data_IF_563715593237
#
_entry.id   IF_563715593237
#
_cell.length_a   1.000
_cell.length_b   1.000
_cell.length_c   1.000
_cell.angle_alpha   90.00
_cell.angle_beta   90.00
_cell.angle_gamma   90.00
#
_symmetry.space_group_name_H-M   'P 1'
#
loop_
_entity.id
_entity.type
_entity.pdbx_description
1 polymer ?
#
# COMPACT_ATOMS: atom_id res chain seq x y z
N UNK A 1 2.28 2.84 -12.95
CA UNK A 1 2.18 1.59 -12.75
C UNK A 1 3.03 1.98 -11.52
N UNK A 2 2.67 1.67 -10.40
CA UNK A 2 3.93 1.85 -9.36
C UNK A 2 4.62 0.62 -8.76
N UNK A 3 5.35 0.55 -10.10
CA UNK A 3 6.48 -0.44 -9.81
C UNK A 3 7.70 -0.13 -10.40
N UNK A 4 9.01 -0.43 -9.66
CA UNK A 4 10.31 -0.14 -10.03
C UNK A 4 10.55 -0.63 -11.39
N UNK A 5 11.04 0.46 -12.36
CA UNK A 5 11.18 0.34 -13.36
C UNK A 5 12.05 -0.87 -13.90
N UNK A 6 13.12 -1.42 -12.99
CA UNK A 6 13.96 -2.83 -13.43
C UNK A 6 13.59 -4.03 -13.14
N UNK A 7 12.53 -4.08 -12.30
CA UNK A 7 11.47 -5.30 -12.08
C UNK A 7 9.98 -5.00 -13.55
N UNK A 8 9.80 -4.31 -13.73
CA UNK A 8 9.44 -4.45 -15.08
C UNK A 8 9.69 -4.63 -16.44
N UNK A 9 11.11 -4.27 -16.20
CA UNK A 9 11.90 -4.79 -17.51
C UNK A 9 12.31 -6.32 -16.97
N UNK A 10 12.97 -6.91 -15.97
CA UNK A 10 12.86 -8.01 -15.70
C UNK A 10 11.57 -8.71 -16.30
N UNK A 11 10.49 -9.12 -15.45
CA UNK A 11 9.48 -9.15 -16.16
C UNK A 11 9.19 -9.47 -17.51
N UNK A 12 9.40 -8.28 -18.26
CA UNK A 12 9.31 -8.72 -19.41
C UNK A 12 10.19 -9.52 -20.73
N UNK A 13 11.66 -9.52 -19.65
CA UNK A 13 12.38 -10.34 -20.41
C UNK A 13 12.25 -11.69 -19.87
N UNK A 14 12.25 -11.75 -18.69
CA UNK A 14 10.65 -13.08 -18.63
C UNK A 14 9.81 -13.76 -19.71
N UNK A 15 9.27 -13.22 -20.06
CA UNK A 15 8.22 -13.15 -21.64
C UNK A 15 6.81 -12.78 -20.86
N UNK A 16 6.78 -11.93 -19.49
CA UNK A 16 5.37 -11.71 -18.74
C UNK A 16 5.07 -10.45 -19.77
N UNK A 17 3.57 -10.65 -20.21
CA UNK A 17 3.15 -9.78 -20.73
C UNK A 17 2.46 -8.93 -19.88
N UNK A 18 2.64 -7.31 -20.31
CA UNK A 18 2.12 -5.99 -19.16
C UNK A 18 0.80 -5.44 -20.36
N UNK A 19 -0.31 -5.45 -19.51
CA UNK A 19 -1.03 -4.83 -20.18
C UNK A 19 -1.51 -3.87 -19.81
N UNK A 20 -1.17 -2.32 -19.77
CA UNK A 20 -1.81 -1.03 -19.23
C UNK A 20 -3.09 -0.69 -19.76
N UNK A 21 -3.56 0.05 -18.54
CA UNK A 21 -5.18 0.43 -18.96
C UNK A 21 -6.54 -0.34 -19.55
N UNK A 22 -5.80 -1.70 -18.80
CA UNK A 22 -6.97 -2.89 -19.25
C UNK A 22 -7.35 -3.03 -17.07
N UNK A 23 -9.03 -3.87 -17.43
CA UNK A 23 -9.64 -3.78 -16.47
C UNK A 23 -10.40 -4.98 -16.49
N UNK A 24 -10.76 -6.01 -15.33
CA UNK A 24 -11.16 -7.16 -15.52
C UNK A 24 -12.05 -7.05 -15.34
N UNK A 25 -13.67 -7.76 -15.84
CA UNK A 25 -14.83 -7.26 -15.50
C UNK A 25 -15.46 -8.35 -15.42
N UNK A 26 -15.12 -9.53 -15.35
CA UNK A 26 -15.93 -11.07 -15.21
C UNK A 26 -14.29 -11.90 -15.58
N UNK A 27 -15.44 -12.72 -14.68
CA UNK A 27 -14.31 -14.55 -14.83
C UNK A 27 -15.22 -15.34 -15.83
N UNK A 28 -14.83 -15.59 -16.39
CA UNK A 28 -15.20 -16.83 -17.47
C UNK A 28 -14.66 -18.32 -17.02
N UNK A 29 -15.82 -19.12 -16.64
CA UNK A 29 -16.37 -20.37 -15.96
C UNK A 29 -16.71 -21.35 -17.03
N UNK A 30 -15.82 -22.36 -17.27
CA UNK A 30 -16.14 -23.77 -17.37
C UNK A 30 -16.64 -25.10 -16.97
N UNK A 31 -17.50 -25.61 -16.45
CA UNK A 31 -17.38 -27.12 -15.47
C UNK A 31 -17.19 -26.28 -13.82
N UNK A 32 -17.22 -25.34 -14.03
CA UNK A 32 -16.63 -24.91 -11.89
C UNK A 32 -15.01 -24.53 -12.24
N UNK A 33 -14.40 -24.96 -13.48
CA UNK A 33 -12.74 -24.62 -13.71
C UNK A 33 -12.89 -22.99 -14.42
N UNK A 34 -11.84 -22.07 -14.18
CA UNK A 34 -11.20 -20.74 -14.88
C UNK A 34 -11.30 -21.16 -16.09
N UNK A 35 -11.73 -20.59 -17.10
CA UNK A 35 -10.94 -20.82 -19.04
C UNK A 35 -10.69 -19.64 -19.23
N UNK A 36 -10.82 -18.01 -18.21
CA UNK A 36 -10.30 -16.73 -18.92
C UNK A 36 -10.93 -15.78 -17.87
N UNK A 37 -10.30 -14.52 -18.64
CA UNK A 37 -10.75 -13.47 -17.87
C UNK A 37 -11.54 -12.41 -18.79
N UNK A 38 -12.84 -11.48 -18.99
CA UNK A 38 -13.55 -11.04 -19.33
C UNK A 38 -12.54 -9.73 -19.07
N UNK A 39 -11.89 -8.61 -20.10
CA UNK A 39 -11.12 -7.42 -19.74
C UNK A 39 -11.98 -6.31 -20.53
N UNK A 40 -11.97 -5.13 -19.86
CA UNK A 40 -12.12 -3.88 -21.32
C UNK A 40 -10.68 -2.84 -21.38
N UNK A 41 -10.82 -2.26 -22.05
CA UNK A 41 -9.99 -1.43 -22.23
C UNK A 41 -10.25 0.21 -21.51
N UNK A 42 -9.40 0.75 -20.99
CA UNK A 42 -9.33 2.21 -20.07
C UNK A 42 -8.81 2.91 -21.13
N UNK A 43 -9.44 4.52 -21.30
CA UNK A 43 -8.59 5.13 -21.54
C UNK A 43 -8.46 6.32 -20.05
N UNK A 44 -7.70 7.41 -20.77
CA UNK A 44 -7.50 8.20 -19.26
C UNK A 44 -8.71 9.39 -19.85
N UNK A 45 -9.40 9.62 -19.02
CA UNK A 45 -10.64 10.35 -18.15
C UNK A 45 -9.91 11.69 -18.09
N UNK A 46 -10.70 12.81 -17.78
CA UNK A 46 -10.33 14.22 -17.69
C UNK A 46 -9.28 14.31 -16.28
N UNK A 47 -8.54 15.32 -16.28
CA UNK A 47 -7.76 15.59 -14.81
C UNK A 47 -8.60 16.14 -13.70
N UNK A 48 -8.02 14.89 -12.18
CA UNK A 48 -9.14 15.66 -11.51
C UNK A 48 -8.34 17.22 -10.63
N UNK A 49 -8.72 17.55 -9.66
CA UNK A 49 -8.29 18.97 -8.56
C UNK A 49 -6.62 18.61 -8.85
N UNK A 50 -6.41 17.53 -8.09
CA UNK A 50 -4.83 16.88 -8.24
C UNK A 50 -3.98 16.74 -9.83
N UNK A 51 -4.55 17.11 -11.07
CA UNK A 51 -3.81 16.96 -11.87
C UNK A 51 -3.72 15.36 -12.43
N UNK A 52 -4.55 14.39 -11.94
CA UNK A 52 -4.42 12.77 -12.05
C UNK A 52 -5.48 12.29 -12.93
N UNK A 53 -5.60 11.85 -13.95
CA UNK A 53 -6.46 11.40 -14.70
C UNK A 53 -6.73 9.93 -14.42
N UNK A 54 -7.81 9.79 -14.49
CA UNK A 54 -8.75 8.41 -13.70
C UNK A 54 -9.05 7.34 -14.67
N UNK A 55 -8.67 6.08 -14.53
CA UNK A 55 -8.85 5.59 -16.27
C UNK A 55 -10.55 5.50 -15.98
N UNK A 56 -11.51 5.73 -17.13
CA UNK A 56 -12.36 5.52 -17.86
C UNK A 56 -12.72 4.19 -18.32
N UNK A 57 -14.16 3.29 -18.63
CA UNK A 57 -13.93 2.41 -19.57
C UNK A 57 -14.42 2.79 -20.92
N UNK A 58 -13.31 2.25 -21.80
CA UNK A 58 -13.85 2.26 -23.77
C UNK A 58 -15.12 1.47 -23.85
N UNK A 59 -16.50 1.92 -23.94
CA UNK A 59 -17.11 0.97 -24.30
C UNK A 59 -17.19 0.24 -26.21
N UNK A 60 -17.69 -0.82 -25.76
CA UNK A 60 -17.48 -1.69 -26.93
C UNK A 60 -16.07 -2.44 -26.44
N UNK A 61 -15.21 -2.13 -25.98
CA UNK A 61 -13.70 -2.84 -26.09
C UNK A 61 -13.48 -3.99 -25.30
N UNK A 62 -14.20 -5.12 -24.98
CA UNK A 62 -14.46 -5.65 -24.28
C UNK A 62 -13.58 -6.98 -24.54
N UNK A 63 -12.76 -7.71 -24.16
CA UNK A 63 -12.05 -9.03 -24.86
C UNK A 63 -11.76 -10.18 -23.84
N UNK A 64 -11.75 -11.18 -24.15
CA UNK A 64 -11.72 -12.22 -23.65
C UNK A 64 -10.00 -12.59 -23.24
N UNK A 65 -9.14 -12.96 -21.96
CA UNK A 65 -7.66 -13.57 -22.24
C UNK A 65 -8.03 -14.65 -21.35
N UNK A 66 -7.85 -15.94 -21.89
CA UNK A 66 -7.77 -17.17 -21.84
C UNK A 66 -6.61 -17.40 -20.92
N UNK A 67 -7.20 -18.26 -20.25
CA UNK A 67 -6.27 -18.67 -18.70
C UNK A 67 -6.82 -19.52 -17.94
N UNK A 68 -6.13 -20.07 -16.80
CA UNK A 68 -6.37 -21.08 -16.05
C UNK A 68 -6.44 -20.92 -14.32
N UNK A 69 -6.11 -19.98 -14.40
CA UNK A 69 -5.50 -19.36 -13.41
C UNK A 69 -5.73 -17.94 -12.99
N UNK A 70 -6.62 -17.19 -12.32
CA UNK A 70 -6.48 -15.88 -11.63
C UNK A 70 -5.83 -15.48 -10.37
N UNK A 71 -4.82 -14.53 -10.37
CA UNK A 71 -4.57 -14.08 -8.98
C UNK A 71 -4.62 -12.79 -9.28
N UNK A 72 -5.82 -12.29 -8.42
CA UNK A 72 -5.83 -10.57 -7.86
C UNK A 72 -4.66 -10.04 -6.60
N UNK A 73 -3.95 -9.28 -7.40
CA UNK A 73 -3.01 -8.49 -6.83
C UNK A 73 -3.37 -7.19 -6.47
N UNK A 74 -4.38 -6.47 -6.61
CA UNK A 74 -5.05 -5.35 -6.14
C UNK A 74 -5.08 -4.45 -4.78
N UNK A 75 -4.00 -5.04 -4.44
CA UNK A 75 -4.04 -4.09 -2.57
C UNK A 75 -4.98 -4.99 -1.57
N UNK A 76 -4.99 -4.29 -0.26
CA UNK A 76 -5.54 -4.75 0.59
C UNK A 76 -6.42 -3.57 1.00
N UNK A 77 -7.11 -3.74 1.82
CA UNK A 77 -8.20 -2.65 2.52
C UNK A 77 -8.24 -2.94 4.21
N UNK A 78 -8.05 -2.39 5.19
CA UNK A 78 -8.22 -2.72 6.74
C UNK A 78 -10.22 -2.46 6.86
N UNK A 79 -9.73 -3.66 6.98
CA UNK A 79 -11.38 -4.25 7.73
C UNK A 79 -11.38 -4.25 9.10
N UNK A 80 -12.78 -2.54 9.26
CA UNK A 80 -12.62 -1.98 10.45
C UNK A 80 -14.26 -2.60 11.12
N UNK A 81 -14.89 -4.02 10.60
CA UNK A 81 -16.11 -4.03 11.20
C UNK A 81 -15.51 -4.94 12.57
N UNK A 82 -14.51 -5.21 13.08
CA UNK A 82 -14.28 -5.73 14.49
C UNK A 82 -14.19 -4.37 15.43
N UNK A 83 -14.17 -2.97 14.61
CA UNK A 83 -14.18 -2.23 15.86
C UNK A 83 -15.71 -1.37 16.08
N UNK A 84 -16.86 -2.57 15.30
CA UNK A 84 -18.13 -1.86 15.10
C UNK A 84 -18.83 -1.83 17.02
N UNK A 85 -19.01 -0.59 17.36
CA UNK A 85 -19.40 -0.60 18.73
C UNK A 85 -18.36 0.15 20.03
N UNK A 86 -16.83 0.01 19.27
CA UNK A 86 -15.74 0.28 20.34
C UNK A 86 -15.94 1.36 20.22
N UNK A 87 -16.25 1.98 21.62
CA UNK A 87 -16.86 3.52 21.78
C UNK A 87 -15.23 4.31 22.24
N UNK A 88 -15.10 5.42 21.33
CA UNK A 88 -13.85 5.92 21.43
C UNK A 88 -12.70 6.04 20.76
N UNK A 89 -12.95 4.53 19.27
CA UNK A 89 -12.25 4.65 18.61
C UNK A 89 -12.38 5.22 17.22
N UNK A 90 -12.03 6.32 16.66
CA UNK A 90 -12.75 7.03 15.46
C UNK A 90 -11.77 6.31 14.14
N UNK A 91 -12.55 5.81 13.33
CA UNK A 91 -12.02 5.93 11.86
C UNK A 91 -11.51 7.17 10.80
N UNK A 92 -10.81 7.03 10.54
CA UNK A 92 -9.99 8.20 9.30
C UNK A 92 -11.12 7.96 7.96
N UNK A 93 -10.88 8.94 7.48
CA UNK A 93 -11.65 8.97 5.32
C UNK A 93 -11.10 7.62 5.31
N UNK A 94 -10.73 7.11 5.37
CA UNK A 94 -10.11 5.83 4.58
C UNK A 94 -10.11 4.34 5.16
N UNK A 95 -10.66 4.93 6.33
CA UNK A 95 -11.09 3.31 6.62
C UNK A 95 -10.30 2.79 7.63
N UNK A 96 -9.17 3.60 8.30
CA UNK A 96 -7.87 3.05 8.72
C UNK A 96 -8.15 3.76 10.50
N UNK A 97 -7.65 2.94 11.60
CA UNK A 97 -7.42 3.46 12.90
C UNK A 97 -7.38 4.97 12.96
N UNK A 98 -7.66 6.26 13.55
CA UNK A 98 -7.23 7.34 13.91
C UNK A 98 -6.45 7.54 15.01
N UNK A 99 -5.04 7.86 14.70
CA UNK A 99 -3.90 7.64 16.21
C UNK A 99 -3.09 8.68 16.28
N UNK A 100 -2.72 8.85 17.29
CA UNK A 100 -1.72 10.04 17.05
C UNK A 100 -0.17 9.29 16.54
N UNK A 101 0.15 10.48 15.34
CA UNK A 101 1.18 9.79 15.17
C UNK A 101 3.12 9.35 15.40
N UNK A 102 2.93 10.09 16.84
CA UNK A 102 3.57 9.87 17.29
C UNK A 102 3.76 8.81 18.63
N UNK A 103 2.62 8.99 19.14
CA UNK A 103 2.58 7.46 20.48
C UNK A 103 1.66 7.00 19.84
N UNK A 104 1.49 6.32 18.97
CA UNK A 104 0.35 5.71 18.12
C UNK A 104 -1.38 5.52 18.79
N UNK A 105 -1.49 6.28 20.12
CA UNK A 105 -2.59 5.94 21.17
C UNK A 105 -4.27 6.83 20.38
N UNK A 106 -4.81 6.10 20.59
CA UNK A 106 -6.41 6.34 19.88
C UNK A 106 -6.90 7.20 20.49
N UNK A 107 -8.34 7.57 20.81
CA UNK A 107 -8.38 8.86 21.34
C UNK A 107 -9.20 8.00 22.65
N UNK A 108 -9.36 6.56 22.39
CA UNK A 108 -9.87 5.93 23.50
C UNK A 108 -8.29 5.40 24.54
N UNK A 109 -8.45 5.83 25.84
CA UNK A 109 -6.87 5.13 26.92
C UNK A 109 -7.11 4.19 26.84
N UNK A 110 -6.20 3.64 26.63
CA UNK A 110 -5.02 2.69 26.74
C UNK A 110 -5.39 2.09 25.33
N UNK A 111 -5.40 2.26 24.52
CA UNK A 111 -5.75 1.63 23.23
C UNK A 111 -4.69 2.38 22.38
N UNK A 112 -4.15 1.68 21.24
CA UNK A 112 -2.76 1.56 20.53
C UNK A 112 -3.01 1.45 19.20
N UNK A 113 -2.92 1.90 18.08
CA UNK A 113 -2.93 1.30 16.75
C UNK A 113 -1.75 1.85 16.10
N UNK A 114 -1.15 0.68 15.45
CA UNK A 114 -0.10 0.86 14.59
C UNK A 114 0.13 -0.06 13.18
N UNK A 115 1.26 0.46 12.21
CA UNK A 115 1.24 -0.56 11.28
C UNK A 115 0.10 -0.56 9.83
N UNK A 116 -0.22 -1.53 9.68
CA UNK A 116 -1.36 -1.15 8.50
C UNK A 116 -2.79 -0.68 8.90
N UNK A 117 -3.15 -0.72 9.96
CA UNK A 117 -4.49 -0.60 10.72
C UNK A 117 -4.44 0.77 11.19
N UNK A 118 -3.10 1.60 11.05
CA UNK A 118 -3.21 3.11 11.26
C UNK A 118 -2.77 3.75 9.91
N UNK A 119 -1.74 3.01 8.86
CA UNK A 119 -1.52 4.08 7.95
C UNK A 119 -1.90 3.75 7.02
N UNK A 120 -2.89 2.75 6.37
CA UNK A 120 -3.30 1.49 5.53
C UNK A 120 -2.13 0.69 5.19
N UNK A 121 -2.24 -0.33 3.83
CA UNK A 121 -1.26 -0.86 3.78
C UNK A 121 0.20 -0.72 3.03
N UNK A 122 0.97 -0.93 3.60
CA UNK A 122 2.38 -0.50 3.79
C UNK A 122 4.04 -1.43 3.93
N UNK A 123 4.88 -0.98 3.67
CA UNK A 123 6.06 -2.10 4.11
C UNK A 123 6.17 -2.70 5.19
N UNK A 124 6.64 -3.92 5.48
CA UNK A 124 6.66 -4.65 7.00
C UNK A 124 7.44 -4.05 7.70
N UNK A 125 8.57 -3.07 6.93
CA UNK A 125 9.12 -2.16 7.95
C UNK A 125 9.08 -1.32 8.76
N UNK A 126 8.08 -1.08 7.67
CA UNK A 126 7.32 0.43 8.83
C UNK A 126 5.99 -0.17 10.09
N UNK A 127 5.61 -1.64 9.33
CA UNK A 127 4.44 -2.17 10.48
C UNK A 127 5.46 -2.32 11.90
N UNK A 128 7.00 -3.12 11.58
CA UNK A 128 7.85 -3.11 12.72
C UNK A 128 7.81 -1.55 13.05
N UNK A 129 8.37 -1.09 12.40
CA UNK A 129 8.74 0.51 13.54
C UNK A 129 7.74 1.08 14.47
N UNK A 130 6.59 0.95 13.62
CA UNK A 130 5.29 1.25 13.71
C UNK A 130 4.99 0.74 15.67
N UNK A 131 5.21 -0.73 15.22
CA UNK A 131 4.99 -1.85 16.67
C UNK A 131 6.20 -1.35 18.00
N UNK A 132 6.99 -1.38 17.53
CA UNK A 132 8.05 -0.83 18.54
C UNK A 132 7.88 0.64 19.15
N UNK A 133 7.55 1.58 18.37
CA UNK A 133 7.29 3.13 19.20
C UNK A 133 5.92 2.99 19.85
N UNK A 134 4.96 1.48 19.51
CA UNK A 134 3.65 1.82 20.45
C UNK A 134 4.01 0.82 21.38
N UNK A 135 4.79 -0.07 21.24
CA UNK A 135 5.23 -0.59 22.62
C UNK A 135 5.98 -0.10 23.90
N UNK A 136 6.82 1.20 23.34
CA UNK A 136 7.03 2.55 24.25
C UNK A 136 6.20 3.16 24.73
N UNK A 137 5.07 3.55 23.69
CA UNK A 137 3.92 4.64 24.65
C UNK A 137 3.10 3.72 25.68
N UNK A 138 2.86 2.24 25.30
CA UNK A 138 2.13 1.20 26.11
C UNK A 138 2.52 0.97 27.61
N UNK A 139 4.19 0.80 27.55
CA UNK A 139 4.57 0.75 28.54
C UNK A 139 4.92 2.30 29.44
N UNK A 140 5.12 3.16 29.10
CA UNK A 140 4.74 4.96 29.91
C UNK A 140 3.57 4.86 30.14
N UNK A 141 2.26 4.52 29.15
CA UNK A 141 1.15 4.34 29.61
C UNK A 141 0.74 3.70 31.29
N UNK A 142 1.10 2.76 30.99
CA UNK A 142 1.10 1.65 32.53
C UNK A 142 1.92 2.71 33.05
N UNK A 143 2.74 2.72 33.07
CA UNK A 143 3.64 3.53 34.44
C UNK A 143 2.97 5.34 34.50
N UNK A 144 2.03 5.39 33.77
CA UNK A 144 1.90 7.00 34.55
C UNK A 144 2.26 7.95 34.02
N UNK A 145 3.31 7.42 32.98
CA UNK A 145 4.27 8.48 32.32
C UNK A 145 3.70 9.25 31.02
N UNK A 146 4.35 10.70 31.15
CA UNK A 146 3.79 11.34 29.68
C UNK A 146 4.53 10.51 27.91
N UNK A 147 3.24 10.40 27.33
CA UNK A 147 3.62 9.68 26.07
C UNK A 147 4.48 10.34 24.95
N UNK A 148 4.22 11.76 25.02
CA UNK A 148 5.28 12.81 24.33
C UNK A 148 6.76 12.82 24.93
N UNK A 149 7.34 12.53 26.30
CA UNK A 149 8.76 13.00 26.47
C UNK A 149 9.69 12.93 25.58
N UNK A 150 9.95 13.41 25.29
CA UNK A 150 11.59 13.30 24.61
C UNK A 150 10.99 12.54 23.04
N UNK A 151 10.04 13.05 22.12
CA UNK A 151 9.89 12.06 21.21
C UNK A 151 9.48 12.99 20.42
N UNK A 152 9.75 11.99 19.11
CA UNK A 152 9.57 13.09 17.55
C UNK A 152 8.95 12.41 16.86
N UNK A 153 8.06 12.80 15.42
CA UNK A 153 7.75 12.20 14.52
C UNK A 153 8.97 11.59 13.95
N UNK A 154 8.86 10.12 13.77
CA UNK A 154 10.29 9.57 12.66
C UNK A 154 10.02 10.70 11.03
N UNK A 155 11.06 11.17 10.84
CA UNK A 155 11.60 11.55 9.33
C UNK A 155 10.57 10.38 8.69
N UNK A 156 8.90 11.31 7.65
CA UNK A 156 8.60 10.59 7.03
C UNK A 156 10.02 10.24 5.46
N UNK A 157 9.88 9.61 3.88
CA UNK A 157 10.30 9.74 2.95
C UNK A 157 10.52 11.09 2.64
N UNK A 158 10.07 12.20 2.86
CA UNK A 158 10.31 13.36 2.65
C UNK A 158 10.91 14.40 3.12
N UNK A 159 10.79 13.46 4.18
CA UNK A 159 11.73 14.37 5.14
C UNK A 159 12.99 13.63 5.72
N UNK A 160 13.67 13.34 5.18
CA UNK A 160 15.16 12.50 5.02
C UNK A 160 15.91 13.70 5.22
N UNK A 161 16.86 13.13 5.86
CA UNK A 161 18.34 14.56 6.27
C UNK A 161 19.10 14.53 4.34
N UNK A 162 19.03 15.59 4.22
CA UNK A 162 19.54 15.82 2.67
C UNK A 162 20.83 15.05 3.06
N UNK A 163 21.28 14.33 1.91
CA UNK A 163 22.54 13.77 1.33
C UNK A 163 23.85 14.85 1.79
N UNK A 164 24.69 14.59 2.23
CA UNK A 164 25.85 15.63 2.72
C UNK A 164 26.41 16.09 1.58
N UNK A 165 26.25 17.42 1.38
CA UNK A 165 27.13 17.73 0.27
C UNK A 165 28.12 17.41 -0.40
N UNK A 166 29.26 16.46 0.27
CA UNK A 166 30.06 16.00 -0.06
C UNK A 166 30.27 14.19 -0.08
N UNK A 167 29.17 13.89 -0.40
CA UNK A 167 28.94 12.45 -1.10
C UNK A 167 28.80 12.83 -2.64
N UNK A 168 30.56 11.82 -2.55
CA UNK A 168 30.15 11.54 -4.40
C UNK A 168 29.13 10.46 -4.57
N UNK A 169 28.58 10.88 -5.74
CA UNK A 169 27.99 9.61 -6.53
C UNK A 169 29.10 8.51 -6.96
N UNK A 170 28.73 7.58 -6.34
CA UNK A 170 29.09 6.01 -6.54
C UNK A 170 27.51 5.32 -7.39
N UNK A 171 28.35 5.21 -8.20
CA UNK A 171 27.48 4.06 -9.60
C UNK A 171 26.93 2.83 -8.31
N UNK A 172 25.89 2.57 -8.52
CA UNK A 172 25.12 0.94 -7.76
C UNK A 172 25.59 0.02 -8.18
N UNK A 173 26.17 -0.81 -6.89
CA UNK A 173 26.37 -1.94 -7.56
C UNK A 173 25.60 -3.20 -8.49
N UNK A 174 25.90 -3.45 -9.76
CA UNK A 174 24.89 -4.30 -10.12
C UNK A 174 24.67 -5.69 -9.04
N UNK A 175 23.92 -6.02 -8.43
CA UNK A 175 23.78 -7.03 -7.86
C UNK A 175 23.61 -8.28 -9.22
N UNK A 176 24.62 -9.48 -8.31
CA UNK A 176 24.73 -10.95 -9.38
C UNK A 176 23.29 -11.29 -10.05
N UNK A 177 22.65 -11.64 -11.44
CA UNK A 177 21.36 -11.68 -11.47
C UNK A 177 21.73 -13.43 -12.09
N UNK A 178 20.70 -14.73 -12.29
CA UNK A 178 21.05 -15.39 -12.79
C UNK A 178 20.56 -15.44 -14.39
N UNK A 179 21.36 -15.73 -15.12
CA UNK A 179 20.79 -15.89 -16.63
C UNK A 179 19.54 -17.02 -16.76
N UNK A 180 18.41 -16.06 -17.20
CA UNK A 180 17.11 -16.39 -17.52
C UNK A 180 17.31 -17.49 -18.47
#
# INVERSE_FOLDING_TARGET
>A
MPAVKREIEAAEEEGIKIELLVNPVEVLTENGKVKGVKCVKMGLGEPDESGRRRPVPIAGSEYDIACDMIIPAIGQKVDSNFLKGAAGIELTRWGTIDADPITFHTGRPGVFAGGDVFTGPSIAVEAIGAGQEAAISIARFMQGEELFESRQQRPTGENWLPIPKRAVPAERAKMPELAV
#
